data_IF_551257842328
#
_entry.id   IF_551257842328
#
_cell.length_a   1.000
_cell.length_b   1.000
_cell.length_c   1.000
_cell.angle_alpha   90.00
_cell.angle_beta   90.00
_cell.angle_gamma   90.00
#
_symmetry.space_group_name_H-M   'P 1'
#
loop_
_entity.id
_entity.type
_entity.pdbx_description
1 polymer ?
#
# COMPACT_ATOMS: atom_id res chain seq x y z
N UNK A 1 17.15 14.74 -21.87
CA UNK A 1 17.81 14.11 -21.08
C UNK A 1 17.01 15.23 -19.47
N UNK A 2 16.75 14.63 -18.67
CA UNK A 2 16.33 15.37 -17.55
C UNK A 2 17.09 15.06 -16.31
N UNK A 3 17.74 16.26 -16.07
CA UNK A 3 18.44 16.07 -14.66
C UNK A 3 17.64 15.86 -13.78
N UNK A 4 18.19 14.91 -12.97
CA UNK A 4 17.55 14.77 -11.49
C UNK A 4 18.42 15.52 -10.40
N UNK A 5 17.82 15.73 -9.13
CA UNK A 5 17.42 16.77 -8.19
C UNK A 5 18.96 16.00 -7.39
N UNK A 6 19.22 14.72 -7.74
CA UNK A 6 20.55 14.51 -7.00
C UNK A 6 21.68 14.42 -8.29
N UNK A 7 21.73 14.87 -9.21
CA UNK A 7 22.72 15.12 -10.36
C UNK A 7 22.90 16.54 -10.45
N UNK A 8 21.94 17.21 -10.36
CA UNK A 8 21.93 18.78 -10.06
C UNK A 8 22.92 18.99 -8.42
N UNK A 9 22.62 18.19 -7.55
CA UNK A 9 23.25 18.29 -6.59
C UNK A 9 24.67 17.99 -6.24
N UNK A 10 25.13 17.02 -7.53
CA UNK A 10 26.42 16.44 -7.70
C UNK A 10 26.92 17.43 -8.99
N UNK A 11 26.51 18.05 -10.05
CA UNK A 11 26.81 18.91 -10.74
C UNK A 11 27.13 20.22 -9.49
N UNK A 12 26.19 21.18 -9.31
CA UNK A 12 26.70 21.92 -8.25
C UNK A 12 27.27 21.67 -7.33
N UNK A 13 27.97 20.56 -6.84
CA UNK A 13 29.42 20.50 -6.03
C UNK A 13 30.38 20.88 -6.77
N UNK A 14 29.98 19.87 -8.27
CA UNK A 14 31.71 19.48 -8.41
C UNK A 14 31.75 21.65 -9.79
N UNK A 15 31.27 22.12 -9.93
CA UNK A 15 30.95 23.61 -10.16
C UNK A 15 30.95 24.49 -9.40
N UNK A 16 31.01 23.61 -8.11
CA UNK A 16 31.61 24.79 -6.84
C UNK A 16 33.07 24.23 -6.70
N UNK A 17 33.27 23.19 -6.68
CA UNK A 17 34.96 22.78 -6.70
C UNK A 17 35.47 23.46 -7.66
N UNK A 18 34.78 23.30 -9.17
CA UNK A 18 35.61 24.09 -10.10
C UNK A 18 36.03 26.14 -9.87
N UNK A 19 35.09 26.44 -9.24
CA UNK A 19 35.16 27.56 -9.38
C UNK A 19 36.13 28.01 -7.70
N UNK A 20 36.17 27.31 -7.29
CA UNK A 20 37.20 27.40 -5.91
C UNK A 20 38.51 27.84 -6.31
N UNK A 21 39.11 26.91 -7.53
CA UNK A 21 39.84 26.48 -8.44
C UNK A 21 40.55 27.40 -9.03
N UNK A 22 39.29 28.55 -9.34
CA UNK A 22 39.49 29.64 -10.16
C UNK A 22 39.61 30.97 -9.21
N UNK A 23 40.00 30.86 -8.21
CA UNK A 23 40.10 32.20 -7.45
C UNK A 23 39.38 33.36 -7.02
N UNK A 24 37.77 33.08 -7.05
CA UNK A 24 36.94 34.00 -6.63
C UNK A 24 36.39 32.63 -5.44
N UNK A 25 36.66 32.87 -4.29
CA UNK A 25 35.69 31.74 -3.11
C UNK A 25 34.44 32.09 -3.34
N UNK A 26 33.52 31.04 -3.51
CA UNK A 26 31.71 30.94 -3.59
C UNK A 26 32.22 30.66 -2.33
N UNK A 27 31.35 31.24 -0.65
CA UNK A 27 31.05 30.89 0.61
C UNK A 27 30.11 30.02 0.01
N UNK A 28 30.44 28.50 0.67
CA UNK A 28 29.53 27.41 0.26
C UNK A 28 28.98 26.53 1.81
N UNK A 29 29.40 27.82 2.77
CA UNK A 29 29.07 27.69 4.25
C UNK A 29 27.26 27.90 4.04
N UNK A 30 26.55 28.60 3.76
CA UNK A 30 25.36 28.65 3.66
C UNK A 30 24.65 27.29 2.96
N UNK A 31 25.47 26.86 1.50
CA UNK A 31 24.72 25.72 0.91
C UNK A 31 24.92 24.50 1.91
N UNK A 32 26.39 24.36 2.67
CA UNK A 32 26.46 23.04 3.78
C UNK A 32 25.49 23.33 4.74
N UNK A 33 25.10 24.45 5.32
CA UNK A 33 24.32 24.63 6.39
C UNK A 33 23.04 23.88 6.26
N UNK A 34 22.48 24.69 4.90
CA UNK A 34 21.11 23.97 4.36
C UNK A 34 20.95 22.69 4.13
N UNK A 35 22.27 22.14 3.25
CA UNK A 35 22.61 20.44 3.52
C UNK A 35 21.98 19.57 4.79
N UNK A 36 23.15 20.34 5.92
CA UNK A 36 22.82 19.55 7.00
C UNK A 36 21.23 19.70 7.57
N UNK A 37 20.44 20.50 7.17
CA UNK A 37 18.62 20.02 7.33
C UNK A 37 18.04 19.82 6.96
N UNK A 38 18.73 18.90 5.95
CA UNK A 38 17.58 18.26 5.06
C UNK A 38 17.16 16.82 5.34
N UNK A 39 16.12 16.67 5.84
CA UNK A 39 15.07 15.99 6.02
C UNK A 39 15.47 14.00 5.82
N UNK A 40 16.09 14.09 4.72
CA UNK A 40 16.27 12.48 4.54
C UNK A 40 18.02 12.31 4.63
N UNK A 41 18.86 13.71 5.54
CA UNK A 41 19.71 12.93 5.76
C UNK A 41 20.19 11.68 6.70
N UNK A 42 20.69 10.76 6.32
CA UNK A 42 20.99 9.94 7.15
C UNK A 42 20.01 8.83 6.57
N UNK A 43 18.43 9.18 6.32
CA UNK A 43 17.78 8.30 6.04
C UNK A 43 18.04 7.12 5.04
N UNK A 44 17.69 5.93 5.71
CA UNK A 44 17.72 4.95 4.84
C UNK A 44 16.43 5.04 3.73
N UNK A 45 17.16 4.46 2.25
CA UNK A 45 15.59 4.55 1.23
C UNK A 45 15.38 3.20 0.96
N UNK A 46 14.19 2.98 0.91
CA UNK A 46 13.52 1.28 0.13
C UNK A 46 12.71 1.55 -0.57
N UNK A 47 12.85 0.64 -1.68
CA UNK A 47 11.99 0.61 -2.77
C UNK A 47 10.30 -0.03 -2.33
N UNK A 48 9.42 1.05 -3.01
CA UNK A 48 8.06 0.42 -2.71
C UNK A 48 7.41 0.71 -4.04
N UNK A 49 6.01 0.18 -3.68
CA UNK A 49 5.17 1.01 -4.80
C UNK A 49 4.29 1.78 -4.25
N UNK A 50 3.51 2.20 -4.94
CA UNK A 50 1.87 3.17 -4.63
C UNK A 50 0.82 2.65 -4.62
N UNK A 51 -0.21 2.15 -3.51
CA UNK A 51 -0.96 1.11 -2.99
C UNK A 51 -2.40 1.16 -4.09
N UNK A 52 -2.67 2.93 -4.30
CA UNK A 52 -3.89 3.67 -5.03
C UNK A 52 -4.43 3.17 -6.26
N UNK A 53 -3.52 2.58 -7.22
CA UNK A 53 -4.04 2.23 -8.38
C UNK A 53 -3.02 1.45 -9.11
N UNK A 54 -3.87 0.72 -10.49
CA UNK A 54 -2.66 0.02 -10.93
C UNK A 54 -1.91 0.47 -12.07
N UNK A 55 -1.63 1.58 -11.97
CA UNK A 55 -0.29 2.53 -12.17
C UNK A 55 1.28 2.08 -11.88
N UNK A 56 0.79 1.59 -10.31
CA UNK A 56 2.10 1.10 -9.56
C UNK A 56 2.87 1.96 -9.73
N UNK A 57 2.76 3.36 -9.12
CA UNK A 57 4.08 4.40 -9.41
C UNK A 57 5.16 3.65 -8.26
N UNK A 58 6.68 3.46 -8.57
CA UNK A 58 7.64 2.89 -7.71
C UNK A 58 7.59 4.37 -7.01
N UNK A 59 7.99 4.04 -5.52
CA UNK A 59 8.69 5.00 -4.67
C UNK A 59 9.87 4.69 -3.96
N UNK A 60 10.47 5.95 -3.64
CA UNK A 60 11.27 5.76 -2.51
C UNK A 60 11.14 6.08 -0.99
N UNK A 61 11.16 5.06 -0.14
CA UNK A 61 10.64 5.63 1.14
C UNK A 61 11.51 5.66 2.17
N UNK A 62 11.94 6.64 2.32
CA UNK A 62 12.87 6.98 3.39
C UNK A 62 12.46 6.96 5.01
N UNK A 63 13.18 6.33 5.63
CA UNK A 63 13.23 5.90 7.25
C UNK A 63 14.12 6.58 7.84
N UNK A 64 14.09 6.97 9.09
CA UNK A 64 14.57 7.04 9.83
C UNK A 64 14.58 6.93 11.58
N UNK A 65 15.11 6.18 12.46
CA UNK A 65 14.41 5.82 14.19
C UNK A 65 13.15 5.13 13.46
N UNK A 66 13.09 4.10 12.43
CA UNK A 66 11.59 3.41 12.62
C UNK A 66 10.83 3.97 12.27
N UNK A 67 10.67 4.85 11.77
CA UNK A 67 9.66 5.95 10.93
C UNK A 67 9.83 6.69 9.31
N UNK A 68 8.87 5.99 8.66
CA UNK A 68 8.78 6.97 7.74
C UNK A 68 9.17 8.25 7.69
N UNK A 69 9.90 8.86 7.06
CA UNK A 69 9.69 10.65 7.14
C UNK A 69 9.69 10.88 5.49
N UNK A 70 9.75 10.62 4.63
CA UNK A 70 9.39 10.98 3.36
C UNK A 70 9.07 10.08 2.28
N UNK A 71 8.46 10.17 1.56
CA UNK A 71 8.13 9.44 0.25
C UNK A 71 8.32 10.04 -1.07
N UNK A 72 9.27 9.73 -1.35
CA UNK A 72 9.22 10.61 -3.35
C UNK A 72 8.78 9.41 -4.56
N UNK A 73 8.64 10.16 -5.22
CA UNK A 73 8.75 8.93 -6.66
C UNK A 73 10.49 8.51 -7.08
N UNK A 74 10.74 7.26 -7.65
CA UNK A 74 11.70 6.54 -7.89
C UNK A 74 11.77 6.95 -9.23
N UNK A 75 13.03 7.52 -9.13
CA UNK A 75 13.42 8.20 -10.27
C UNK A 75 14.18 6.93 -11.86
N UNK A 76 14.68 5.67 -10.67
CA UNK A 76 14.95 4.69 -11.77
C UNK A 76 13.90 3.77 -12.57
N UNK A 77 12.73 3.78 -11.80
CA UNK A 77 11.37 3.01 -12.15
C UNK A 77 11.52 3.86 -13.96
N UNK A 78 11.04 2.68 -15.20
CA UNK A 78 10.66 2.73 -16.70
C UNK A 78 9.94 3.23 -16.75
N UNK A 79 8.59 3.18 -16.32
CA UNK A 79 7.24 3.94 -16.37
C UNK A 79 7.18 5.14 -15.49
N UNK A 80 7.21 5.06 -14.93
CA UNK A 80 6.70 6.60 -14.00
C UNK A 80 8.20 7.63 -13.76
N UNK A 81 9.00 7.46 -14.03
CA UNK A 81 10.43 8.33 -13.61
C UNK A 81 10.40 9.38 -13.00
N UNK A 82 10.29 8.60 -11.57
CA UNK A 82 10.09 9.44 -10.35
C UNK A 82 8.75 10.45 -9.90
N UNK A 83 7.93 10.44 -11.38
CA UNK A 83 6.70 11.20 -11.10
C UNK A 83 5.48 10.33 -9.89
N UNK A 84 4.92 11.45 -9.23
CA UNK A 84 4.17 11.03 -8.60
C UNK A 84 2.54 11.76 -8.63
N UNK A 85 1.48 11.19 -8.69
CA UNK A 85 -0.01 11.84 -8.85
C UNK A 85 0.02 12.52 -7.26
N UNK A 86 -0.73 13.64 -6.73
CA UNK A 86 -1.10 14.19 -5.72
C UNK A 86 -1.32 12.76 -4.68
N UNK A 87 -2.06 11.98 -5.11
CA UNK A 87 -2.79 10.57 -3.82
C UNK A 87 -1.18 9.97 -3.67
N UNK A 88 -0.01 9.67 -4.75
CA UNK A 88 0.79 8.76 -4.40
C UNK A 88 2.08 9.73 -3.73
N UNK A 89 1.70 11.25 -3.89
CA UNK A 89 2.68 12.23 -2.80
C UNK A 89 2.39 12.19 -1.43
N UNK A 90 0.74 11.94 -1.25
CA UNK A 90 0.07 12.20 -0.07
C UNK A 90 0.57 10.19 0.96
N UNK A 91 1.03 9.81 0.42
CA UNK A 91 0.91 8.17 1.11
C UNK A 91 2.05 8.27 2.19
N UNK A 92 2.50 9.09 2.78
CA UNK A 92 3.33 9.00 4.02
C UNK A 92 2.32 9.25 5.09
N UNK A 93 1.04 9.77 4.82
CA UNK A 93 -0.05 10.39 5.47
C UNK A 93 -0.78 9.16 5.98
N UNK A 94 -0.86 7.89 5.01
CA UNK A 94 -1.48 6.62 5.56
C UNK A 94 -0.48 5.90 6.21
N UNK A 95 0.42 5.80 6.32
CA UNK A 95 1.33 5.44 7.34
C UNK A 95 1.46 5.97 8.93
N UNK A 96 1.57 8.02 8.78
CA UNK A 96 1.72 8.39 9.85
C UNK A 96 0.44 9.18 10.41
N UNK A 97 -0.67 8.95 9.80
CA UNK A 97 -1.76 9.93 10.37
C UNK A 97 -1.91 9.05 12.17
N UNK A 98 -2.46 10.41 12.69
CA UNK A 98 -2.51 10.11 13.88
C UNK A 98 -4.26 9.49 14.37
N UNK A 99 -4.96 9.26 13.53
CA UNK A 99 -6.61 8.83 13.31
C UNK A 99 -6.09 7.33 12.60
N UNK A 100 -5.12 6.98 12.41
CA UNK A 100 -5.43 5.60 11.91
C UNK A 100 -5.56 4.42 12.95
N UNK A 101 -6.52 3.28 12.69
CA UNK A 101 -7.42 2.90 13.57
C UNK A 101 -6.26 1.54 13.97
N UNK A 102 -5.84 1.46 15.28
CA UNK A 102 -5.10 0.78 15.45
C UNK A 102 -5.17 -0.62 16.55
N UNK A 103 -6.27 -0.32 16.51
CA UNK A 103 -6.72 -1.79 17.71
C UNK A 103 -8.16 -1.89 16.74
N UNK A 104 -8.57 -3.35 17.10
CA UNK A 104 -10.00 -4.45 16.20
C UNK A 104 -11.01 -3.54 17.49
N UNK A 105 -11.94 -2.49 16.61
CA UNK A 105 -13.31 -2.21 17.05
C UNK A 105 -14.39 -3.31 16.71
N UNK A 106 -14.95 -3.71 17.67
CA UNK A 106 -16.39 -4.39 17.63
C UNK A 106 -17.58 -3.67 17.68
N UNK A 107 -18.67 -3.99 17.41
CA UNK A 107 -19.81 -3.58 17.74
C UNK A 107 -20.73 -4.90 17.68
N UNK A 108 -21.32 -4.83 18.99
CA UNK A 108 -22.84 -5.81 19.39
C UNK A 108 -23.59 -5.36 18.54
N UNK A 109 -24.68 -6.82 18.12
CA UNK A 109 -25.74 -6.41 17.69
C UNK A 109 -27.32 -5.53 18.37
N UNK A 110 -27.74 -4.66 17.91
CA UNK A 110 -28.38 -3.80 18.23
C UNK A 110 -27.66 -2.76 19.45
N UNK A 111 -26.43 -2.56 19.41
CA UNK A 111 -25.61 -1.51 20.22
C UNK A 111 -24.99 -0.37 19.64
N UNK A 112 -25.29 0.95 19.73
CA UNK A 112 -24.48 1.75 19.45
C UNK A 112 -23.04 2.07 20.06
N UNK A 113 -22.51 1.32 20.81
CA UNK A 113 -21.33 1.22 21.35
C UNK A 113 -20.19 0.59 20.28
N UNK A 114 -19.14 0.76 20.49
CA UNK A 114 -17.71 0.60 20.00
C UNK A 114 -17.41 -0.44 21.15
N UNK A 115 -16.38 -1.25 20.81
CA UNK A 115 -15.67 -1.92 22.09
C UNK A 115 -14.58 -2.10 20.97
N UNK A 116 -12.98 -1.84 22.37
CA UNK A 116 -11.83 -2.39 21.85
C UNK A 116 -12.08 -3.71 21.80
N UNK A 117 -11.17 -4.89 21.17
CA UNK A 117 -11.13 -5.95 21.26
C UNK A 117 -9.57 -6.26 20.92
N UNK A 118 -9.02 -7.11 21.49
CA UNK A 118 -7.72 -8.09 20.69
C UNK A 118 -8.09 -8.44 19.51
N UNK A 119 -6.84 -8.84 18.48
CA UNK A 119 -6.73 -8.62 17.20
C UNK A 119 -6.97 -10.35 17.23
N UNK A 120 -6.39 -11.22 17.88
CA UNK A 120 -6.81 -12.42 18.20
C UNK A 120 -8.45 -13.10 18.53
N UNK A 121 -8.72 -12.38 19.04
CA UNK A 121 -10.34 -12.07 19.34
C UNK A 121 -10.73 -12.06 17.89
N UNK A 122 -11.04 -11.15 17.33
CA UNK A 122 -11.25 -10.16 16.16
C UNK A 122 -11.45 -11.40 14.83
N UNK A 123 -9.79 -12.34 14.79
CA UNK A 123 -9.35 -13.51 13.89
C UNK A 123 -10.68 -14.26 14.07
N UNK A 124 -10.45 -15.01 15.55
CA UNK A 124 -11.20 -16.07 15.81
C UNK A 124 -13.03 -15.51 15.49
N UNK A 125 -13.06 -14.44 15.99
CA UNK A 125 -14.91 -14.68 15.95
C UNK A 125 -15.18 -14.29 14.03
N UNK A 126 -13.99 -13.85 13.50
CA UNK A 126 -14.70 -13.43 11.81
C UNK A 126 -14.22 -15.10 11.34
N UNK A 127 -13.42 -16.17 11.95
CA UNK A 127 -13.07 -17.44 10.86
C UNK A 127 -14.60 -18.39 11.96
N UNK A 128 -15.16 -18.32 13.06
CA UNK A 128 -16.21 -18.71 13.31
C UNK A 128 -17.39 -18.44 12.23
N UNK A 129 -17.65 -16.77 11.86
CA UNK A 129 -18.49 -16.61 11.25
C UNK A 129 -18.58 -17.28 10.24
N UNK A 130 -17.11 -17.36 8.97
CA UNK A 130 -17.13 -17.91 8.34
C UNK A 130 -17.28 -18.71 7.82
N UNK A 131 -17.01 -19.79 8.66
CA UNK A 131 -16.77 -21.31 8.63
C UNK A 131 -18.59 -21.31 8.92
N UNK A 132 -19.18 -21.04 10.19
CA UNK A 132 -20.56 -21.57 10.29
C UNK A 132 -21.54 -20.77 9.42
N UNK A 133 -21.03 -19.70 8.41
CA UNK A 133 -22.14 -18.92 6.95
C UNK A 133 -21.30 -19.99 6.04
N UNK A 134 -20.78 -20.95 6.17
CA UNK A 134 -20.23 -21.31 4.58
C UNK A 134 -21.00 -23.07 5.19
N UNK A 135 -21.05 -23.78 5.98
CA UNK A 135 -21.35 -24.28 6.54
C UNK A 135 -23.28 -24.79 6.20
N UNK A 136 -23.36 -23.51 6.56
CA UNK A 136 -24.78 -23.57 6.06
C UNK A 136 -25.58 -23.42 4.94
N UNK A 137 -24.48 -23.01 3.81
CA UNK A 137 -25.09 -22.14 2.80
C UNK A 137 -23.67 -22.94 1.36
N UNK A 138 -23.32 -23.97 1.91
CA UNK A 138 -22.13 -24.38 1.18
C UNK A 138 -23.27 -25.87 0.12
N UNK A 139 -22.84 -25.78 -0.97
CA UNK A 139 -23.42 -26.39 -2.04
C UNK A 139 -22.19 -27.03 -2.76
N UNK A 140 -22.07 -28.77 -2.32
CA UNK A 140 -20.63 -29.12 -3.43
C UNK A 140 -21.20 -30.11 -4.73
N UNK A 141 -22.86 -30.70 -4.49
CA UNK A 141 -23.47 -31.40 -5.93
C UNK A 141 -24.90 -30.27 -6.34
N UNK A 142 -24.97 -29.58 -7.67
CA UNK A 142 -26.26 -28.92 -8.21
C UNK A 142 -26.57 -30.29 -9.61
N UNK A 143 -27.96 -30.20 -9.24
CA UNK A 143 -28.46 -30.58 -10.79
C UNK A 143 -28.35 -29.21 -12.17
N UNK A 144 -27.71 -29.62 -13.45
CA UNK A 144 -27.52 -29.14 -14.08
C UNK A 144 -29.29 -29.01 -14.96
N UNK A 145 -29.16 -28.00 -15.73
CA UNK A 145 -30.70 -28.45 -16.80
C UNK A 145 -30.71 -29.47 -17.22
N UNK A 146 -29.83 -30.15 -17.56
CA UNK A 146 -29.90 -31.81 -18.16
C UNK A 146 -30.24 -32.68 -17.04
N UNK A 147 -31.04 -32.51 -15.66
CA UNK A 147 -30.64 -33.51 -14.52
C UNK A 147 -29.44 -33.99 -14.46
N UNK A 148 -28.19 -33.67 -15.20
CA UNK A 148 -27.29 -34.43 -14.37
C UNK A 148 -26.67 -33.63 -13.18
N UNK A 149 -25.84 -34.87 -12.42
CA UNK A 149 -25.08 -34.02 -11.33
C UNK A 149 -23.85 -33.23 -12.05
N UNK A 150 -23.69 -32.01 -11.51
CA UNK A 150 -22.53 -31.29 -11.37
C UNK A 150 -21.89 -30.57 -9.89
N UNK A 151 -20.64 -30.80 -10.09
CA UNK A 151 -19.60 -30.67 -8.45
C UNK A 151 -19.65 -29.15 -8.58
N UNK A 152 -20.09 -28.29 -8.05
CA UNK A 152 -19.69 -27.25 -7.60
C UNK A 152 -18.86 -26.25 -6.86
N UNK A 153 -18.99 -27.07 -5.37
CA UNK A 153 -18.66 -26.88 -4.68
C UNK A 153 -19.13 -25.21 -3.89
N UNK A 154 -19.58 -24.16 -4.54
CA UNK A 154 -19.88 -22.74 -3.61
C UNK A 154 -20.64 -22.70 -2.60
N UNK A 155 -20.18 -20.87 -2.19
CA UNK A 155 -21.47 -20.69 -1.01
C UNK A 155 -21.23 -19.78 -1.55
N UNK A 156 -23.28 -19.45 -1.14
CA UNK A 156 -23.74 -17.91 -1.84
C UNK A 156 -24.12 -16.73 -0.59
N UNK A 157 -23.73 -17.69 0.51
CA UNK A 157 -23.86 -16.90 2.07
C UNK A 157 -22.67 -16.14 2.06
N UNK A 158 -21.51 -15.88 0.99
CA UNK A 158 -20.91 -15.04 1.35
C UNK A 158 -20.22 -14.14 0.00
N UNK A 159 -19.84 -12.85 0.89
CA UNK A 159 -19.57 -12.20 -0.27
C UNK A 159 -17.95 -11.36 -0.39
N UNK A 160 -17.26 -11.25 -1.36
CA UNK A 160 -16.38 -10.49 -1.21
C UNK A 160 -16.14 -8.67 -2.29
N UNK A 161 -15.97 -8.39 -1.27
CA UNK A 161 -15.87 -6.63 -2.00
C UNK A 161 -15.02 -5.90 -1.42
N UNK A 162 -13.55 -6.57 -2.74
CA UNK A 162 -11.99 -5.80 -2.81
C UNK A 162 -11.94 -4.39 -2.81
N UNK A 163 -11.22 -3.87 -3.20
CA UNK A 163 -10.49 -2.64 -3.20
C UNK A 163 -9.29 -2.49 -4.39
N UNK A 164 -9.09 -1.19 -4.81
CA UNK A 164 -8.37 -0.66 -5.61
C UNK A 164 -7.00 -0.79 -5.00
N UNK A 165 -7.13 -0.44 -3.49
CA UNK A 165 -5.86 0.05 -3.23
C UNK A 165 -4.68 -1.30 -2.85
N UNK A 166 -4.86 -2.58 -3.33
CA UNK A 166 -4.32 -3.47 -3.04
C UNK A 166 -3.18 -4.01 -4.38
N UNK A 167 -1.92 -4.40 -4.52
CA UNK A 167 -1.22 -4.52 -5.22
C UNK A 167 -1.69 -6.10 -5.93
N UNK A 168 -0.87 -6.45 -6.84
CA UNK A 168 -1.09 -8.04 -7.59
C UNK A 168 -1.35 -9.23 -6.98
N UNK A 169 -0.16 -9.21 -6.38
CA UNK A 169 -0.05 -10.44 -4.88
C UNK A 169 -1.43 -10.43 -3.98
N UNK A 170 -1.41 -9.15 -3.59
CA UNK A 170 -2.81 -9.35 -2.46
C UNK A 170 -4.33 -9.55 -3.12
N UNK A 171 -4.47 -9.02 -4.35
CA UNK A 171 -5.30 -9.38 -5.18
C UNK A 171 -5.44 -10.97 -5.81
N UNK A 172 -4.14 -11.53 -6.38
CA UNK A 172 -3.78 -13.11 -6.32
C UNK A 172 -4.51 -13.74 -4.82
N UNK A 173 -3.74 -13.86 -3.39
CA UNK A 173 -4.15 -14.35 -2.52
C UNK A 173 -5.63 -14.46 -2.32
N UNK A 174 -6.41 -13.27 -2.37
CA UNK A 174 -7.44 -12.58 -1.93
C UNK A 174 -8.42 -14.07 -2.75
N UNK A 175 -8.39 -13.64 -4.35
CA UNK A 175 -8.71 -14.40 -4.95
C UNK A 175 -8.91 -15.78 -4.88
N UNK A 176 -7.92 -16.00 -4.39
CA UNK A 176 -7.33 -17.81 -4.17
C UNK A 176 -7.99 -18.45 -2.79
N UNK A 177 -8.00 -17.09 -1.86
CA UNK A 177 -8.55 -17.68 -0.78
C UNK A 177 -10.14 -17.67 -0.73
N UNK A 178 -10.60 -16.74 -1.25
CA UNK A 178 -12.53 -16.85 -1.96
C UNK A 178 -12.67 -18.10 -2.49
N UNK A 179 -11.77 -18.04 -3.58
CA UNK A 179 -12.33 -19.69 -4.26
C UNK A 179 -11.82 -20.60 -3.75
N UNK A 180 -11.04 -21.03 -2.46
CA UNK A 180 -11.11 -22.01 -1.58
C UNK A 180 -12.17 -22.18 -0.69
N UNK A 181 -12.42 -21.12 -0.53
CA UNK A 181 -13.85 -21.21 0.31
C UNK A 181 -15.21 -21.29 -0.14
N UNK A 182 -14.77 -21.41 -1.76
CA UNK A 182 -15.92 -21.84 -2.46
C UNK A 182 -17.11 -20.59 -2.71
N UNK A 183 -16.47 -19.12 -2.31
CA UNK A 183 -16.80 -18.39 -2.06
C UNK A 183 -17.29 -17.57 -4.20
N UNK A 184 -18.73 -17.39 -4.77
CA UNK A 184 -18.83 -17.35 -5.57
C UNK A 184 -18.75 -15.60 -6.47
N UNK A 185 -19.38 -14.58 -5.33
CA UNK A 185 -19.03 -13.21 -5.27
C UNK A 185 -18.18 -12.59 -4.77
N UNK A 186 -17.41 -12.32 -6.01
CA UNK A 186 -16.27 -11.79 -5.94
C UNK A 186 -16.09 -10.88 -6.50
N UNK A 187 -16.09 -9.50 -6.30
CA UNK A 187 -16.49 -7.96 -6.69
C UNK A 187 -15.36 -6.89 -6.06
N UNK A 188 -14.58 -6.24 -6.97
CA UNK A 188 -13.88 -5.27 -6.86
C UNK A 188 -14.39 -3.90 -7.21
N UNK A 189 -13.75 -2.78 -6.79
CA UNK A 189 -14.60 -1.41 -6.31
C UNK A 189 -13.83 -1.02 -8.15
N UNK A 190 -12.79 -1.54 -9.04
CA UNK A 190 -12.72 -0.55 -9.97
C UNK A 190 -12.96 -1.91 -11.51
N UNK A 191 -14.06 -2.47 -11.19
CA UNK A 191 -14.96 -3.66 -11.86
C UNK A 191 -16.06 -2.76 -11.99
N UNK A 192 -16.24 -1.97 -11.90
CA UNK A 192 -17.69 -1.61 -11.93
C UNK A 192 -17.94 -0.64 -13.39
#
# INVERSE_FOLDING_TARGET
MSLSRRDFLKFGSATAAGVAVGGRGLDLAPVEAAATTLKIREAKAFHGVCPYCAVGCAQLIYTKDNRIIDIEGDPDTPHTLGRLCPKGAATIQLSNNPLRPTKALYRAPGSDQWEEKPLEWMHDEIAKRVKATREATFVEVEKSKDGKDVVVNRTEGIANLGSACIDNEECYLLTKLMRTLGVVYLEHQARV
#
